data_IF_497584707139
#
_entry.id   IF_497584707139
#
_cell.length_a   1.000
_cell.length_b   1.000
_cell.length_c   1.000
_cell.angle_alpha   90.00
_cell.angle_beta   90.00
_cell.angle_gamma   90.00
#
_symmetry.space_group_name_H-M   'P 1'
#
loop_
_entity.id
_entity.type
_entity.pdbx_description
1 polymer ?
#
# COMPACT_ATOMS: atom_id res chain seq x y z
N UNK A 1 -16.93 -23.02 -5.95
CA UNK A 1 -17.55 -21.95 -6.34
C UNK A 1 -16.81 -20.93 -6.06
N UNK A 2 -16.11 -20.10 -6.36
CA UNK A 2 -15.44 -18.19 -6.76
C UNK A 2 -15.00 -18.10 -5.94
N UNK A 3 -14.77 -18.05 -4.46
CA UNK A 3 -13.91 -17.58 -3.17
C UNK A 3 -12.80 -18.04 -3.38
N UNK A 4 -11.65 -18.74 -3.92
CA UNK A 4 -10.36 -19.20 -3.64
C UNK A 4 -9.76 -18.15 -4.81
N UNK A 5 -10.22 -17.56 -5.85
CA UNK A 5 -9.39 -16.89 -6.89
C UNK A 5 -9.61 -15.37 -6.75
N UNK A 6 -10.41 -15.13 -5.90
CA UNK A 6 -10.40 -13.00 -5.73
C UNK A 6 -9.17 -12.97 -5.17
N UNK A 7 -8.43 -13.84 -3.66
CA UNK A 7 -7.13 -13.20 -3.10
C UNK A 7 -6.13 -12.65 -3.53
N UNK A 8 -6.10 -13.32 -5.09
CA UNK A 8 -5.01 -12.77 -5.69
C UNK A 8 -5.55 -11.19 -6.76
N UNK A 9 -6.85 -11.24 -6.65
CA UNK A 9 -7.33 -10.26 -7.33
C UNK A 9 -7.58 -9.06 -6.74
N UNK A 10 -7.66 -8.89 -5.45
CA UNK A 10 -7.67 -7.83 -4.31
C UNK A 10 -6.31 -7.78 -4.13
N UNK A 11 -5.36 -8.76 -4.24
CA UNK A 11 -3.77 -8.49 -3.83
C UNK A 11 -3.26 -7.25 -5.40
N UNK A 12 -3.20 -7.89 -6.36
CA UNK A 12 -3.21 -6.81 -7.48
C UNK A 12 -3.95 -5.77 -7.90
N UNK A 13 -4.76 -5.60 -7.37
CA UNK A 13 -5.59 -4.37 -7.14
C UNK A 13 -5.04 -3.44 -6.09
N UNK A 14 -4.54 -3.63 -5.10
CA UNK A 14 -4.22 -3.09 -3.74
C UNK A 14 -2.37 -3.02 -4.12
N UNK A 15 -2.09 -3.65 -4.46
CA UNK A 15 -0.58 -3.46 -5.23
C UNK A 15 -0.56 -2.27 -6.43
N UNK A 16 -1.38 -2.83 -7.38
CA UNK A 16 -1.24 -1.58 -8.52
C UNK A 16 -1.80 -0.30 -8.14
N UNK A 17 -2.75 -0.16 -7.23
CA UNK A 17 -3.28 1.17 -6.77
C UNK A 17 -2.27 1.84 -6.04
N UNK A 18 -1.02 1.74 -5.38
CA UNK A 18 0.34 2.60 -5.09
C UNK A 18 1.23 2.95 -5.53
N UNK A 19 1.17 2.12 -6.95
CA UNK A 19 2.31 2.35 -8.41
C UNK A 19 1.22 3.23 -9.27
N UNK A 20 0.17 3.35 -9.01
CA UNK A 20 -0.76 4.18 -10.08
C UNK A 20 -0.88 5.46 -9.15
N UNK A 21 -1.05 5.59 -8.01
CA UNK A 21 -0.74 7.02 -7.44
C UNK A 21 0.58 7.46 -7.58
N UNK A 22 1.48 6.97 -7.40
CA UNK A 22 3.08 7.30 -7.40
C UNK A 22 3.30 7.87 -9.09
N UNK A 23 2.85 7.46 -10.14
CA UNK A 23 2.71 7.90 -11.35
C UNK A 23 1.60 8.89 -11.41
N UNK A 24 0.09 8.74 -11.21
CA UNK A 24 -0.81 10.16 -11.00
C UNK A 24 0.32 11.00 -10.50
N UNK A 25 0.62 11.49 -9.49
CA UNK A 25 1.31 12.30 -8.63
C UNK A 25 2.23 12.40 -9.29
N UNK A 26 3.20 11.92 -10.07
CA UNK A 26 4.30 12.40 -11.00
C UNK A 26 3.66 13.22 -12.39
N UNK A 27 2.51 12.56 -12.86
CA UNK A 27 2.05 13.10 -14.02
C UNK A 27 1.36 14.67 -13.62
N UNK A 28 1.25 14.58 -12.65
CA UNK A 28 0.21 15.73 -12.36
C UNK A 28 1.15 16.73 -11.87
N UNK A 29 2.60 16.50 -11.43
CA UNK A 29 3.55 17.41 -11.05
C UNK A 29 4.30 18.01 -12.42
N UNK A 30 4.11 17.01 -13.24
CA UNK A 30 5.33 17.61 -15.02
C UNK A 30 3.58 18.29 -15.44
N UNK A 31 2.56 18.06 -15.40
CA UNK A 31 1.53 17.98 -16.34
C UNK A 31 1.52 19.61 -15.83
N UNK A 32 1.33 20.21 -14.56
CA UNK A 32 0.52 21.09 -14.09
C UNK A 32 1.84 21.63 -12.71
N UNK A 33 2.87 22.17 -13.28
CA UNK A 33 3.92 22.73 -12.77
C UNK A 33 4.02 23.85 -12.24
N UNK A 34 3.01 24.63 -12.87
CA UNK A 34 2.41 25.94 -12.36
C UNK A 34 1.69 26.27 -11.27
N UNK A 35 0.49 25.18 -11.70
CA UNK A 35 -0.54 25.06 -10.59
C UNK A 35 -0.12 24.74 -9.44
N UNK A 36 0.85 23.91 -8.99
CA UNK A 36 1.80 23.56 -7.79
C UNK A 36 3.32 24.25 -7.54
N UNK A 37 3.14 25.38 -7.63
CA UNK A 37 5.18 25.68 -7.53
C UNK A 37 5.98 25.60 -6.24
N UNK A 38 4.69 25.32 -5.50
CA UNK A 38 5.77 25.34 -3.35
C UNK A 38 5.61 23.07 -3.33
N UNK A 39 6.74 23.17 -2.97
CA UNK A 39 6.65 21.29 -1.86
C UNK A 39 5.64 21.21 -1.52
N UNK A 40 5.18 21.98 -0.35
CA UNK A 40 3.85 21.81 -0.21
C UNK A 40 2.78 21.56 -0.52
N UNK A 41 2.68 22.45 -1.17
CA UNK A 41 1.46 22.29 -2.10
C UNK A 41 1.24 20.82 -3.15
N UNK A 42 2.73 20.14 -3.33
CA UNK A 42 3.03 19.03 -3.86
C UNK A 42 2.37 18.09 -3.36
N UNK A 43 2.70 18.42 -2.05
CA UNK A 43 2.31 17.89 -0.17
C UNK A 43 1.22 17.72 -0.40
N UNK A 44 0.66 18.57 0.17
CA UNK A 44 -0.77 18.59 0.19
C UNK A 44 -1.58 17.53 -1.05
N UNK A 45 -1.35 17.84 -2.03
CA UNK A 45 -2.05 16.90 -3.24
C UNK A 45 -1.95 15.72 -3.12
N UNK A 46 -0.52 15.28 -2.82
CA UNK A 46 -0.05 13.69 -2.46
C UNK A 46 -0.84 13.15 -1.95
N UNK A 47 -1.16 13.78 -0.75
CA UNK A 47 -1.65 13.41 0.46
C UNK A 47 -3.24 13.37 0.43
N UNK A 48 -3.74 14.07 -0.35
CA UNK A 48 -5.47 14.44 -0.75
C UNK A 48 -5.80 13.27 -1.61
N UNK A 49 -4.69 12.16 -2.49
CA UNK A 49 -5.00 11.16 -3.30
C UNK A 49 -5.04 10.14 -2.35
N UNK A 50 -4.59 10.26 -1.04
CA UNK A 50 -4.19 8.95 -0.34
C UNK A 50 -5.09 8.69 0.43
N UNK A 51 -6.59 7.58 0.38
CA UNK A 51 -7.28 7.52 1.11
C UNK A 51 -6.65 6.00 2.58
N UNK A 52 -7.25 6.60 3.36
CA UNK A 52 -7.70 6.06 4.88
C UNK A 52 -6.44 5.17 5.75
N UNK A 53 -5.36 4.74 4.98
CA UNK A 53 -4.25 3.72 5.46
C UNK A 53 -3.53 4.19 5.38
N UNK A 54 -3.18 5.40 4.95
CA UNK A 54 -1.81 6.50 5.05
C UNK A 54 -1.59 7.42 5.49
N UNK A 55 -2.60 8.12 5.80
CA UNK A 55 -3.15 9.31 6.65
C UNK A 55 -2.46 9.09 7.99
N UNK A 56 -1.66 8.32 8.81
CA UNK A 56 -1.08 7.99 9.92
C UNK A 56 0.09 8.68 9.89
N UNK A 57 1.04 8.36 8.46
CA UNK A 57 2.36 8.45 8.59
C UNK A 57 2.56 9.60 7.75
N UNK A 58 1.84 10.19 7.27
CA UNK A 58 1.67 12.00 6.21
C UNK A 58 1.18 12.67 7.15
N UNK A 59 0.57 12.46 8.34
CA UNK A 59 -0.20 13.78 9.53
C UNK A 59 1.43 14.36 9.45
N UNK A 60 2.33 14.26 10.02
CA UNK A 60 3.67 15.15 9.83
C UNK A 60 4.03 16.00 9.24
N UNK A 61 4.05 15.65 7.94
CA UNK A 61 4.35 16.80 7.17
C UNK A 61 2.67 17.05 6.38
N UNK A 62 1.91 17.03 6.47
CA UNK A 62 0.30 17.41 6.73
C UNK A 62 0.76 18.93 7.68
N UNK A 63 1.08 18.76 9.14
CA UNK A 63 0.81 19.26 10.18
C UNK A 63 2.06 20.59 9.45
N UNK A 64 3.12 19.91 8.71
CA UNK A 64 3.93 21.08 8.58
C UNK A 64 3.97 22.06 7.58
N UNK A 65 2.95 21.23 6.41
CA UNK A 65 2.38 21.95 4.94
C UNK A 65 0.63 23.07 5.94
N UNK A 66 0.34 23.01 7.07
CA UNK A 66 -0.58 23.53 7.03
C UNK A 66 0.09 24.91 8.19
N UNK A 67 1.10 24.51 8.66
CA UNK A 67 1.96 25.24 9.64
C UNK A 67 3.07 26.15 8.81
N UNK A 68 2.88 26.06 7.78
CA UNK A 68 3.61 26.73 6.34
C UNK A 68 4.99 26.39 6.93
N UNK A 69 5.47 25.60 7.61
CA UNK A 69 6.85 24.45 7.76
C UNK A 69 7.37 24.48 6.86
N UNK A 70 8.68 24.80 6.34
CA UNK A 70 9.51 23.53 5.15
C UNK A 70 9.10 22.56 4.81
N UNK A 71 8.70 21.98 3.62
CA UNK A 71 8.69 20.75 3.07
C UNK A 71 9.14 20.28 2.15
N UNK A 72 10.12 19.49 1.90
CA UNK A 72 11.00 19.20 0.43
C UNK A 72 10.03 17.58 0.16
N UNK A 73 9.36 18.44 -0.85
CA UNK A 73 9.00 17.30 -1.94
C UNK A 73 9.35 15.78 -2.00
N UNK A 74 10.73 16.23 -2.55
CA UNK A 74 11.84 14.85 -2.48
C UNK A 74 11.47 14.05 -1.75
N UNK A 75 12.12 14.70 -0.38
CA UNK A 75 11.66 13.94 1.28
C UNK A 75 10.91 13.35 1.02
N UNK A 76 9.93 13.48 0.90
CA UNK A 76 8.37 12.90 1.09
C UNK A 76 8.45 11.57 0.14
N UNK A 77 8.57 11.83 -1.27
CA UNK A 77 9.00 10.58 -1.76
C UNK A 77 9.55 9.45 -1.64
N UNK A 78 10.51 9.55 -1.15
CA UNK A 78 11.58 9.01 -0.48
C UNK A 78 11.12 8.05 0.66
N UNK A 79 10.55 9.03 1.42
CA UNK A 79 9.68 8.64 2.48
C UNK A 79 8.71 7.24 2.50
N UNK A 80 7.96 8.21 1.32
CA UNK A 80 6.50 7.93 0.49
C UNK A 80 7.18 6.20 0.44
N UNK A 81 8.24 6.34 -0.64
CA UNK A 81 8.58 4.90 -0.94
C UNK A 81 8.81 3.48 0.00
N UNK A 82 9.78 3.89 0.65
CA UNK A 82 9.87 3.38 2.09
C UNK A 82 9.10 2.43 2.37
N UNK A 83 8.38 3.44 3.10
CA UNK A 83 7.04 2.81 3.38
C UNK A 83 6.04 1.76 2.51
N UNK A 84 5.49 2.60 1.48
CA UNK A 84 5.19 1.50 0.21
C UNK A 84 5.79 -0.17 0.64
N UNK A 85 6.79 -0.06 0.05
CA UNK A 85 7.76 -1.17 0.06
C UNK A 85 7.72 -1.52 1.42
N UNK A 86 7.86 -1.29 2.73
CA UNK A 86 7.65 -2.17 3.60
C UNK A 86 6.09 -2.59 3.93
N UNK A 87 5.42 -1.84 3.24
CA UNK A 87 3.84 -2.26 3.93
C UNK A 87 3.48 -3.71 2.27
N UNK A 88 3.76 -3.60 1.57
CA UNK A 88 4.29 -4.60 0.32
C UNK A 88 4.66 -5.66 0.59
N UNK A 89 6.41 -5.73 1.50
CA UNK A 89 7.12 -6.88 2.44
C UNK A 89 5.95 -7.46 3.31
N UNK A 90 5.22 -6.45 4.29
CA UNK A 90 4.81 -7.03 5.58
C UNK A 90 3.31 -7.43 5.00
N UNK A 91 2.84 -7.24 3.92
CA UNK A 91 1.19 -7.73 3.46
C UNK A 91 1.95 -9.02 3.24
N UNK A 92 2.77 -8.99 2.10
CA UNK A 92 3.28 -10.14 1.33
C UNK A 92 3.77 -11.49 2.60
N UNK A 93 4.34 -10.95 3.70
CA UNK A 93 4.33 -12.34 4.42
C UNK A 93 2.99 -12.29 5.31
N UNK A 94 2.37 -11.53 5.89
CA UNK A 94 1.15 -12.28 6.51
C UNK A 94 0.22 -12.97 5.47
N UNK A 95 0.43 -12.68 4.40
CA UNK A 95 -0.59 -13.66 3.29
C UNK A 95 0.35 -14.83 3.41
N UNK A 96 1.63 -14.91 3.08
CA UNK A 96 2.35 -16.21 3.23
C UNK A 96 2.00 -17.35 4.21
N UNK A 97 1.94 -16.17 5.48
CA UNK A 97 1.74 -17.12 6.43
C UNK A 97 0.29 -17.71 6.86
N UNK A 98 -0.61 -17.20 6.52
CA UNK A 98 -2.22 -17.10 6.57
C UNK A 98 -2.36 -18.22 5.72
N UNK A 99 -1.76 -18.26 3.67
CA UNK A 99 -1.40 -19.75 2.65
C UNK A 99 -0.71 -20.78 3.41
N UNK A 100 0.42 -20.41 4.08
CA UNK A 100 0.83 -21.74 4.97
C UNK A 100 0.10 -22.82 5.67
N UNK A 101 -0.65 -21.88 6.65
CA UNK A 101 -1.22 -22.18 7.45
C UNK A 101 -2.60 -22.94 6.92
N UNK A 102 -3.50 -22.77 5.99
CA UNK A 102 -4.53 -23.41 5.46
C UNK A 102 -3.58 -24.28 4.36
N UNK A 103 -2.86 -24.67 3.54
CA UNK A 103 -2.32 -26.25 3.19
C UNK A 103 -2.03 -26.71 4.48
N UNK A 104 -1.74 -26.41 5.55
CA UNK A 104 -0.51 -27.63 6.71
C UNK A 104 -2.17 -27.61 7.22
N UNK A 105 -3.29 -27.16 7.46
CA UNK A 105 -4.66 -27.83 8.18
C UNK A 105 -5.37 -28.87 7.21
N UNK A 106 -4.99 -28.58 5.91
CA UNK A 106 -6.07 -28.96 5.00
C UNK A 106 -5.23 -30.64 4.65
N UNK A 107 -4.42 -30.67 4.72
CA UNK A 107 -3.07 -32.11 4.94
C UNK A 107 -3.42 -32.83 5.98
N UNK A 108 -3.64 -31.96 7.32
CA UNK A 108 -3.34 -32.78 8.45
C UNK A 108 -4.94 -33.40 8.34
N UNK A 109 -5.83 -32.44 8.01
CA UNK A 109 -7.28 -33.17 8.47
C UNK A 109 -7.67 -34.25 6.98
N UNK A 110 -6.89 -34.58 5.99
CA UNK A 110 -7.14 -34.84 4.95
C UNK A 110 -6.02 -36.44 5.39
N UNK A 111 -5.24 -36.57 6.10
CA UNK A 111 -4.30 -37.84 6.86
C UNK A 111 -5.09 -38.21 7.83
N UNK A 112 -5.82 -37.56 8.71
CA UNK A 112 -6.25 -37.79 9.85
C UNK A 112 -7.35 -38.62 9.18
N UNK A 113 -8.84 -38.32 8.62
CA UNK A 113 -9.34 -38.94 7.69
C UNK A 113 -9.49 -40.24 7.21
N UNK A 114 -8.36 -40.50 6.38
CA UNK A 114 -7.54 -41.64 5.72
C UNK A 114 -7.23 -42.69 6.94
N UNK A 115 -6.63 -42.35 7.89
CA UNK A 115 -6.86 -42.96 8.77
C UNK A 115 -7.76 -43.66 9.81
N UNK A 116 -8.68 -42.81 9.59
CA UNK A 116 -10.26 -43.30 10.12
C UNK A 116 -10.87 -44.07 9.41
N UNK A 117 -10.77 -43.88 8.21
CA UNK A 117 -11.76 -45.33 7.02
C UNK A 117 -10.39 -46.81 6.54
N UNK A 118 -9.56 -46.71 7.50
CA UNK A 118 -8.84 -48.02 7.69
C UNK A 118 -8.17 -48.59 9.06
#
# INVERSE_FOLDING_TARGET
>A
DIQYYNTGFWILWSISKADTFVSQILLHDVTYADQFPTDSSKVAFAVSLMMYYTATWSQPYLTRVFNTDEVVFDKFLDDFSLKTSDLTHSLKLQHLNHFLRTKLLTWTMLTIGLKLMY
#
